data_IF_950012492112
#
_entry.id   IF_950012492112
#
_cell.length_a   1.000
_cell.length_b   1.000
_cell.length_c   1.000
_cell.angle_alpha   90.00
_cell.angle_beta   90.00
_cell.angle_gamma   90.00
#
_symmetry.space_group_name_H-M   'P 1'
#
loop_
_entity.id
_entity.type
_entity.pdbx_description
1 polymer ?
#
# COMPACT_ATOMS: atom_id res chain seq x y z
N UNK A 1 1.78 44.17 -3.01
CA UNK A 1 2.09 43.73 -4.30
C UNK A 1 1.62 41.91 -3.96
N UNK A 2 0.29 42.01 -4.04
CA UNK A 2 -0.24 40.40 -4.26
C UNK A 2 0.00 39.46 -5.48
N UNK A 3 1.00 38.85 -5.45
CA UNK A 3 0.91 37.63 -6.40
C UNK A 3 -0.13 37.02 -6.96
N UNK A 4 -0.53 37.69 -8.71
CA UNK A 4 -1.78 36.85 -9.16
C UNK A 4 -1.22 35.67 -9.38
N UNK A 5 -1.39 34.57 -8.57
CA UNK A 5 -1.55 33.41 -9.07
C UNK A 5 -2.29 33.33 -10.27
N UNK A 6 -1.36 33.49 -11.72
CA UNK A 6 -2.44 32.89 -12.85
C UNK A 6 -2.59 31.05 -12.77
N UNK A 7 -4.56 31.45 -12.24
CA UNK A 7 -5.36 29.66 -12.27
C UNK A 7 -4.56 29.60 -13.67
N UNK A 8 -3.96 28.28 -14.32
CA UNK A 8 -4.15 27.60 -15.20
C UNK A 8 -5.29 26.82 -15.70
N UNK A 9 -6.30 27.04 -16.30
CA UNK A 9 -7.55 26.72 -15.88
C UNK A 9 -7.61 25.35 -16.37
N UNK A 10 -6.90 24.48 -17.58
CA UNK A 10 -6.42 23.55 -17.93
C UNK A 10 -5.56 22.62 -17.03
N UNK A 11 -5.11 22.65 -15.87
CA UNK A 11 -4.26 21.98 -15.27
C UNK A 11 -5.49 21.66 -13.98
N UNK A 12 -5.78 20.28 -13.39
CA UNK A 12 -6.45 19.82 -12.62
C UNK A 12 -6.12 20.46 -10.97
N UNK A 13 -7.33 20.76 -10.10
CA UNK A 13 -6.55 21.46 -9.00
C UNK A 13 -6.37 20.33 -7.98
N UNK A 14 -4.69 20.45 -8.15
CA UNK A 14 -4.23 19.58 -7.00
C UNK A 14 -3.77 20.07 -5.49
N UNK A 15 -4.34 19.32 -4.38
CA UNK A 15 -4.26 19.29 -3.10
C UNK A 15 -2.90 18.73 -2.29
N UNK A 16 -2.12 20.24 -2.05
CA UNK A 16 -0.82 20.13 -1.36
C UNK A 16 -0.80 19.07 -0.24
N UNK A 17 -1.64 18.14 0.24
CA UNK A 17 -1.44 16.92 0.93
C UNK A 17 -2.07 15.71 0.38
N UNK A 18 -1.10 15.45 -0.30
CA UNK A 18 -1.01 14.37 -1.28
C UNK A 18 0.00 13.51 -1.90
N UNK A 19 -0.24 12.06 -2.07
CA UNK A 19 0.75 11.06 -3.01
C UNK A 19 0.39 10.47 -3.77
N UNK A 20 0.53 10.36 -5.38
CA UNK A 20 0.52 9.99 -6.08
C UNK A 20 -0.11 8.21 -5.84
N UNK A 21 -0.85 7.66 -6.13
CA UNK A 21 -1.56 6.60 -6.02
C UNK A 21 -0.76 5.67 -7.33
N UNK A 22 -0.02 6.63 -8.33
CA UNK A 22 0.42 5.52 -9.60
C UNK A 22 -0.40 5.17 -10.82
N UNK A 23 -1.72 5.75 -10.64
CA UNK A 23 -2.54 5.74 -11.70
C UNK A 23 -3.07 6.70 -12.33
N UNK A 24 -2.61 7.60 -13.01
CA UNK A 24 -2.87 9.00 -13.65
C UNK A 24 -4.28 9.84 -13.81
N UNK A 25 -5.09 7.98 -13.58
CA UNK A 25 -6.74 8.70 -14.21
C UNK A 25 -7.65 8.36 -12.60
N UNK A 26 -6.84 8.05 -11.70
CA UNK A 26 -6.88 7.96 -10.84
C UNK A 26 -6.88 9.12 -9.77
N UNK A 27 -5.27 9.55 -10.34
CA UNK A 27 -4.64 11.00 -9.63
C UNK A 27 -5.71 11.95 -9.34
N UNK A 28 -5.93 12.21 -10.49
CA UNK A 28 -6.78 13.20 -11.39
C UNK A 28 -8.29 12.92 -10.50
N UNK A 29 -8.97 11.98 -10.24
CA UNK A 29 -9.81 11.99 -9.65
C UNK A 29 -10.22 12.41 -7.87
N UNK A 30 -8.55 11.99 -7.71
CA UNK A 30 -8.82 12.06 -6.04
C UNK A 30 -7.85 13.73 -5.99
N UNK A 31 -7.67 14.30 -6.85
CA UNK A 31 -7.23 15.85 -6.85
C UNK A 31 -5.50 15.73 -6.32
N UNK A 32 -5.08 14.45 -6.57
CA UNK A 32 -3.30 14.20 -6.75
C UNK A 32 -3.06 13.34 -6.10
N UNK A 33 -4.03 12.25 -5.71
CA UNK A 33 -4.46 10.70 -5.01
C UNK A 33 -4.01 10.03 -3.41
N UNK A 34 -3.82 9.79 -3.23
CA UNK A 34 -4.08 9.22 -1.57
C UNK A 34 -3.93 10.58 -0.65
N UNK A 35 -4.61 10.52 0.70
CA UNK A 35 -4.27 11.91 1.68
C UNK A 35 -2.76 11.16 1.91
N UNK A 36 -2.00 12.98 2.14
CA UNK A 36 -0.59 12.45 3.35
C UNK A 36 -0.67 13.15 4.10
N UNK A 37 -0.21 12.83 5.38
CA UNK A 37 0.17 11.08 5.80
C UNK A 37 -1.14 10.79 6.17
N UNK A 38 -1.58 9.22 5.96
CA UNK A 38 -2.51 8.74 5.84
C UNK A 38 -2.60 6.93 6.10
N UNK A 39 -3.28 6.23 6.57
CA UNK A 39 -3.93 5.24 6.54
C UNK A 39 -4.77 4.93 5.70
N UNK A 40 -4.45 4.05 4.70
CA UNK A 40 -5.65 4.00 3.13
C UNK A 40 -5.75 2.30 3.28
N UNK A 41 -6.99 1.81 3.74
CA UNK A 41 -7.03 0.45 3.22
C UNK A 41 -7.66 0.25 1.63
N UNK A 42 -7.38 -0.33 0.88
CA UNK A 42 -7.71 -1.53 -0.02
C UNK A 42 -8.52 -2.79 0.06
N UNK A 43 -9.88 -2.42 0.14
CA UNK A 43 -10.91 -3.53 0.32
C UNK A 43 -11.31 -4.29 -0.69
N UNK A 44 -11.31 -5.76 -0.75
CA UNK A 44 -12.28 -6.35 -2.25
C UNK A 44 -11.87 -7.78 -2.34
N UNK A 45 -12.62 -8.66 -3.53
CA UNK A 45 -12.19 -9.84 -3.51
C UNK A 45 -10.61 -10.62 -3.40
N UNK A 46 -10.48 -11.42 -3.38
CA UNK A 46 -9.20 -12.31 -3.65
C UNK A 46 -9.09 -12.04 -4.98
N UNK A 47 -7.89 -11.78 -5.10
CA UNK A 47 -7.40 -11.31 -6.98
C UNK A 47 -6.12 -10.71 -6.91
N UNK A 48 -5.80 -10.37 -7.84
CA UNK A 48 -4.62 -9.41 -8.18
C UNK A 48 -4.47 -8.16 -8.64
N UNK A 49 -5.60 -7.53 -8.49
CA UNK A 49 -6.21 -6.56 -8.49
C UNK A 49 -5.77 -5.25 -7.80
N UNK A 50 -5.92 -5.95 -6.42
CA UNK A 50 -5.63 -4.63 -5.48
C UNK A 50 -3.57 -5.20 -4.97
N UNK A 51 -3.65 -6.14 -5.23
CA UNK A 51 -1.72 -5.87 -5.42
C UNK A 51 -1.36 -4.88 -6.86
N UNK A 52 -2.04 -5.28 -7.59
CA UNK A 52 -1.57 -3.94 -8.84
C UNK A 52 -1.52 -2.88 -8.88
N UNK A 53 -2.92 -1.84 -7.40
CA UNK A 53 -2.99 -1.03 -6.81
C UNK A 53 -1.63 -0.76 -6.11
N UNK A 54 -1.89 -1.82 -5.35
CA UNK A 54 -0.31 -1.45 -4.70
C UNK A 54 1.29 -1.50 -5.21
N UNK A 55 1.24 -2.13 -6.67
CA UNK A 55 2.55 -1.79 -7.44
C UNK A 55 2.44 -0.66 -7.86
N UNK A 56 1.67 0.00 -8.35
CA UNK A 56 1.43 1.30 -8.76
C UNK A 56 1.56 2.03 -7.88
N UNK A 57 1.16 2.48 -6.26
CA UNK A 57 1.69 3.29 -5.21
C UNK A 57 3.28 3.16 -4.75
N UNK A 58 3.62 1.78 -4.72
CA UNK A 58 4.80 1.74 -4.70
C UNK A 58 5.69 2.75 -5.91
N UNK A 59 5.55 1.85 -6.99
CA UNK A 59 6.46 2.47 -8.24
C UNK A 59 6.34 3.91 -8.41
N UNK A 60 5.04 4.58 -8.19
CA UNK A 60 5.32 6.05 -8.31
C UNK A 60 6.25 6.72 -7.22
N UNK A 61 6.49 6.43 -6.23
CA UNK A 61 7.57 6.92 -5.75
C UNK A 61 8.71 7.66 -6.40
N UNK A 62 9.31 9.23 -6.19
CA UNK A 62 10.47 9.59 -6.60
C UNK A 62 11.20 8.92 -5.97
N UNK A 63 12.88 8.60 -6.29
CA UNK A 63 13.19 8.23 -5.00
C UNK A 63 14.23 9.41 -4.63
N UNK A 64 14.43 10.63 -5.15
CA UNK A 64 14.49 11.43 -4.50
C UNK A 64 13.84 12.24 -3.32
N UNK A 65 13.13 12.23 -3.47
CA UNK A 65 11.60 12.70 -2.11
C UNK A 65 11.20 12.07 -1.48
N UNK A 66 11.17 10.73 -1.84
CA UNK A 66 10.18 9.95 -0.96
C UNK A 66 11.13 8.26 -0.66
N UNK A 67 10.66 7.70 0.34
CA UNK A 67 11.02 6.24 0.41
C UNK A 67 10.11 5.16 0.40
N UNK A 68 10.19 3.61 0.27
CA UNK A 68 9.27 2.73 -0.35
C UNK A 68 9.36 2.01 0.80
N UNK A 69 8.51 1.39 1.38
CA UNK A 69 8.81 0.14 2.59
C UNK A 69 7.42 -0.71 1.56
N UNK A 70 7.80 -2.15 1.13
CA UNK A 70 6.65 -2.84 1.05
C UNK A 70 6.81 -4.24 1.90
N UNK A 71 6.07 -4.48 2.76
CA UNK A 71 5.83 -5.50 3.54
C UNK A 71 5.47 -6.37 2.51
N UNK A 72 5.38 -7.63 2.87
CA UNK A 72 5.37 -9.17 1.64
C UNK A 72 5.07 -10.20 2.71
N UNK A 73 3.79 -10.03 3.18
CA UNK A 73 3.09 -11.56 3.63
C UNK A 73 3.03 -12.86 3.45
N UNK A 74 2.35 -12.47 2.01
CA UNK A 74 2.04 -13.99 1.25
C UNK A 74 2.63 -14.44 0.29
N UNK A 75 4.04 -13.49 -0.20
CA UNK A 75 4.51 -13.79 -1.13
C UNK A 75 6.36 -13.16 -1.19
N UNK A 76 6.95 -13.98 -1.69
CA UNK A 76 8.33 -13.70 -1.79
C UNK A 76 8.40 -12.09 -2.56
N UNK A 77 9.74 -11.43 -1.89
CA UNK A 77 10.09 -10.34 -3.23
C UNK A 77 10.08 -10.08 -4.37
N UNK A 78 11.11 -11.48 -4.92
CA UNK A 78 11.20 -11.72 -5.89
C UNK A 78 10.06 -12.16 -6.83
N UNK A 79 8.75 -13.13 -5.93
CA UNK A 79 7.69 -12.67 -6.46
C UNK A 79 6.57 -12.15 -6.58
N UNK A 80 6.79 -10.90 -6.05
CA UNK A 80 6.35 -9.43 -6.27
C UNK A 80 6.50 -8.97 -7.02
N UNK A 81 8.22 -8.36 -7.54
CA UNK A 81 8.78 -8.09 -8.73
C UNK A 81 8.52 -8.35 -9.65
N UNK A 82 8.08 -9.97 -10.01
CA UNK A 82 8.16 -10.96 -11.10
C UNK A 82 6.48 -10.43 -11.62
N UNK A 83 5.47 -10.41 -10.49
CA UNK A 83 4.38 -9.94 -10.82
C UNK A 83 4.04 -8.85 -11.24
N UNK A 84 4.17 -8.04 -10.81
CA UNK A 84 4.54 -6.48 -11.27
C UNK A 84 4.59 -6.09 -12.56
N UNK A 85 6.28 -6.66 -13.02
CA UNK A 85 6.58 -6.57 -14.18
C UNK A 85 5.65 -7.48 -15.19
N UNK A 86 4.70 -8.13 -15.20
CA UNK A 86 3.49 -8.84 -15.90
C UNK A 86 2.86 -7.37 -16.74
N UNK A 87 2.73 -6.59 -15.72
CA UNK A 87 1.89 -5.27 -15.94
C UNK A 87 2.09 -4.03 -16.08
N UNK A 88 4.16 -4.50 -16.26
CA UNK A 88 4.64 -3.23 -16.72
C UNK A 88 5.18 -2.25 -16.06
N UNK A 89 5.41 -2.77 -14.43
CA UNK A 89 5.23 -1.80 -13.31
C UNK A 89 6.58 -2.56 -12.72
N UNK A 90 7.41 -1.68 -12.86
CA UNK A 90 9.26 -1.74 -12.18
C UNK A 90 9.06 -1.60 -10.75
N UNK A 91 9.29 -2.28 -9.94
CA UNK A 91 9.71 -2.45 -8.19
C UNK A 91 11.47 -2.25 -7.76
N UNK A 92 12.07 -2.56 -9.20
CA UNK A 92 13.76 -2.65 -8.70
C UNK A 92 13.91 -1.04 -8.75
N UNK A 93 13.80 -0.70 -7.80
CA UNK A 93 14.09 1.04 -7.43
C UNK A 93 14.91 1.27 -6.43
N UNK A 94 15.92 2.43 -6.14
CA UNK A 94 17.04 2.45 -5.33
C UNK A 94 16.31 2.71 -3.93
N UNK A 95 15.18 3.06 -4.04
CA UNK A 95 14.74 3.57 -2.97
C UNK A 95 13.11 2.89 -2.08
N UNK A 96 13.43 1.70 -2.92
CA UNK A 96 11.84 0.80 -2.24
C UNK A 96 13.27 -0.31 -1.84
N UNK A 97 12.52 -0.56 -0.43
CA UNK A 97 12.71 -1.75 1.07
C UNK A 97 11.70 -2.49 0.45
N UNK A 98 11.89 -4.22 0.76
CA UNK A 98 11.48 -4.83 1.19
C UNK A 98 11.51 -5.32 2.39
N UNK A 99 10.44 -5.50 3.25
CA UNK A 99 10.14 -6.89 4.25
C UNK A 99 9.97 -7.80 4.12
N UNK A 100 10.67 -8.98 4.36
CA UNK A 100 9.88 -10.43 3.84
C UNK A 100 9.68 -11.56 4.85
N UNK A 101 8.26 -11.80 5.24
CA UNK A 101 8.04 -12.04 6.31
C UNK A 101 7.22 -13.52 6.18
N UNK A 102 7.26 -13.64 4.03
CA UNK A 102 7.08 -14.71 3.86
C UNK A 102 8.00 -15.84 3.62
N UNK A 103 9.09 -16.00 3.16
CA UNK A 103 9.77 -16.82 1.86
C UNK A 103 10.54 -17.64 3.53
N UNK A 104 11.03 -16.95 4.49
CA UNK A 104 11.42 -18.14 5.96
C UNK A 104 10.54 -19.06 6.27
N UNK A 105 8.83 -19.17 6.03
CA UNK A 105 7.57 -19.74 6.14
C UNK A 105 7.90 -21.05 5.72
N UNK A 106 8.25 -20.77 4.34
CA UNK A 106 8.72 -22.43 3.54
C UNK A 106 9.60 -23.03 3.53
N UNK A 107 10.24 -23.29 4.75
CA UNK A 107 11.40 -24.37 5.28
C UNK A 107 11.87 -25.09 3.78
N UNK A 108 12.24 -24.54 3.34
CA UNK A 108 13.49 -24.48 1.97
C UNK A 108 14.98 -24.90 2.87
N UNK A 109 15.54 -25.40 2.18
CA UNK A 109 16.95 -25.61 2.37
C UNK A 109 18.16 -24.60 2.02
N UNK A 110 17.27 -23.71 1.34
CA UNK A 110 18.28 -22.07 1.14
C UNK A 110 18.15 -21.24 2.13
N UNK A 111 18.57 -20.92 3.19
CA UNK A 111 18.35 -19.67 4.06
C UNK A 111 18.59 -17.80 3.72
N UNK A 112 17.17 -17.89 3.47
CA UNK A 112 17.07 -16.38 3.21
C UNK A 112 17.30 -15.85 4.08
N UNK A 113 18.50 -14.90 3.81
CA UNK A 113 18.82 -14.04 4.42
C UNK A 113 18.65 -12.57 4.27
N UNK A 114 18.68 -11.31 4.70
CA UNK A 114 18.15 -10.28 4.53
C UNK A 114 19.72 -9.69 3.99
N UNK A 115 19.72 -8.32 2.92
CA UNK A 115 20.39 -7.90 2.05
C UNK A 115 20.04 -6.31 2.27
N UNK A 116 20.48 -5.62 1.61
CA UNK A 116 20.86 -3.98 1.51
C UNK A 116 18.75 -3.81 1.21
N UNK A 117 18.91 -4.02 0.96
CA UNK A 117 16.92 -3.88 0.26
C UNK A 117 16.08 -5.02 0.90
N UNK A 118 16.48 -5.55 1.64
CA UNK A 118 15.69 -6.89 1.88
C UNK A 118 15.62 -7.37 3.24
N UNK A 119 14.60 -7.00 4.47
CA UNK A 119 14.63 -7.28 5.79
C UNK A 119 14.05 -8.85 5.70
N UNK A 120 14.46 -9.75 6.22
CA UNK A 120 13.83 -11.18 6.23
C UNK A 120 13.07 -11.00 7.76
N UNK A 121 12.13 -11.50 7.91
CA UNK A 121 11.53 -11.87 9.26
C UNK A 121 11.25 -13.54 9.27
N UNK A 122 10.72 -14.05 10.33
CA UNK A 122 10.46 -15.37 10.44
C UNK A 122 9.47 -16.18 9.58
N UNK A 123 8.31 -15.08 10.11
CA UNK A 123 7.09 -15.18 9.74
C UNK A 123 6.15 -14.00 10.07
N UNK A 124 4.58 -13.95 9.19
CA UNK A 124 3.96 -12.93 9.81
C UNK A 124 3.73 -13.25 10.88
N UNK A 125 3.86 -13.72 11.75
CA UNK A 125 3.69 -14.02 13.42
C UNK A 125 4.39 -12.76 13.94
N UNK A 126 5.32 -12.52 13.54
CA UNK A 126 6.47 -11.24 14.61
C UNK A 126 6.46 -10.35 14.41
N UNK A 127 5.19 -9.72 14.93
CA UNK A 127 4.97 -8.52 14.59
C UNK A 127 5.85 -7.62 15.92
N UNK A 128 6.66 -7.65 16.32
CA UNK A 128 7.31 -6.84 17.35
C UNK A 128 8.75 -7.21 16.25
N UNK A 129 8.80 -7.48 15.58
CA UNK A 129 10.51 -7.67 14.82
C UNK A 129 9.74 -6.63 13.64
N UNK A 130 8.72 -6.91 12.83
CA UNK A 130 7.91 -6.04 11.63
C UNK A 130 7.59 -4.56 12.48
N UNK A 131 7.46 -4.50 13.45
CA UNK A 131 7.76 -2.68 14.56
C UNK A 131 9.14 -2.19 14.54
N UNK A 132 9.95 -3.22 14.90
CA UNK A 132 11.39 -2.39 14.95
C UNK A 132 11.75 -2.62 13.45
N UNK A 133 11.82 -3.21 11.74
CA UNK A 133 11.93 -3.18 10.43
C UNK A 133 10.88 -1.78 9.92
N UNK A 134 9.95 -1.56 10.70
CA UNK A 134 9.52 -0.59 10.35
C UNK A 134 10.15 1.16 10.71
N UNK A 135 10.73 1.00 11.98
CA UNK A 135 10.73 1.91 12.89
C UNK A 135 12.36 2.31 12.01
N UNK A 136 13.01 1.48 11.70
CA UNK A 136 14.17 1.57 10.99
C UNK A 136 13.91 1.96 9.62
N UNK A 137 13.06 1.74 8.96
CA UNK A 137 12.62 2.60 7.78
C UNK A 137 12.22 4.14 8.38
N UNK A 138 11.33 4.68 9.25
CA UNK A 138 11.01 5.49 9.84
C UNK A 138 12.48 6.33 9.92
N UNK A 139 13.53 5.84 10.69
CA UNK A 139 14.96 6.47 10.72
C UNK A 139 15.63 6.79 9.50
N UNK A 140 15.74 6.17 8.57
CA UNK A 140 16.68 6.03 6.91
C UNK A 140 15.66 6.79 6.27
N UNK A 141 14.52 7.33 6.60
CA UNK A 141 13.79 8.41 5.89
C UNK A 141 13.45 9.66 6.21
N UNK A 142 14.58 10.27 7.12
CA UNK A 142 14.66 11.17 7.74
C UNK A 142 14.79 12.23 6.76
N UNK A 143 13.80 13.47 6.59
CA UNK A 143 13.15 14.46 5.73
C UNK A 143 12.68 13.72 4.17
N UNK A 144 12.46 12.91 4.23
CA UNK A 144 11.53 11.87 3.03
C UNK A 144 10.46 11.99 3.32
N UNK A 145 9.49 11.91 2.37
CA UNK A 145 7.86 11.29 2.58
C UNK A 145 8.27 9.79 2.53
N UNK A 146 7.15 8.61 3.69
CA UNK A 146 7.02 7.49 3.33
C UNK A 146 5.91 6.57 2.42
N UNK A 147 6.23 5.67 1.35
CA UNK A 147 5.39 5.31 1.47
C UNK A 147 5.52 3.58 1.67
N UNK A 148 4.38 3.48 2.32
CA UNK A 148 4.15 1.63 2.96
C UNK A 148 3.29 1.16 2.10
N UNK A 149 3.40 0.06 1.58
CA UNK A 149 2.59 -1.20 1.15
C UNK A 149 1.79 -2.53 2.61
N UNK A 150 1.55 -2.87 2.77
CA UNK A 150 1.55 -3.59 3.61
C UNK A 150 0.10 -4.73 2.72
N UNK A 151 0.84 -5.56 2.24
CA UNK A 151 0.58 -6.60 0.84
C UNK A 151 1.05 -8.48 1.82
N UNK A 152 -0.03 -8.85 2.46
CA UNK A 152 -1.24 -8.39 2.57
C UNK A 152 -1.45 -8.72 4.47
N UNK A 153 -2.45 -7.64 4.78
CA UNK A 153 -3.21 -7.51 6.49
C UNK A 153 -3.67 -8.71 6.67
N UNK A 154 -4.70 -9.26 5.73
CA UNK A 154 -5.00 -10.43 5.94
C UNK A 154 -4.21 -11.45 6.42
N UNK A 155 -3.04 -11.76 6.21
CA UNK A 155 -2.06 -12.60 5.78
C UNK A 155 -1.71 -12.72 7.39
N UNK A 156 -1.47 -11.40 8.42
CA UNK A 156 -1.13 -10.65 9.60
C UNK A 156 -2.62 -11.51 10.82
N UNK A 157 -3.41 -11.39 10.30
CA UNK A 157 -4.89 -11.64 10.89
C UNK A 157 -5.10 -12.95 11.02
N UNK A 158 -4.62 -13.31 9.94
CA UNK A 158 -4.52 -15.12 10.20
C UNK A 158 -3.41 -15.73 11.13
N UNK A 159 -2.21 -15.02 10.93
CA UNK A 159 -1.54 -15.99 11.64
C UNK A 159 -1.33 -15.31 13.13
N UNK A 160 -1.92 -14.17 13.68
CA UNK A 160 -2.15 -13.26 14.91
C UNK A 160 -3.69 -13.05 15.62
N UNK A 161 -4.01 -13.39 16.84
CA UNK A 161 -4.63 -12.81 17.49
C UNK A 161 -5.44 -11.52 17.25
N UNK A 162 -6.67 -11.46 16.57
CA UNK A 162 -7.18 -9.80 16.16
C UNK A 162 -6.71 -8.82 16.76
N UNK A 163 -6.75 -8.83 18.65
CA UNK A 163 -6.68 -7.94 19.66
C UNK A 163 -4.72 -7.33 19.53
N UNK A 164 -4.13 -8.40 19.04
CA UNK A 164 -2.54 -8.06 18.59
C UNK A 164 -2.21 -7.25 17.09
N UNK A 165 -3.13 -7.66 15.93
CA UNK A 165 -2.89 -6.78 15.20
C UNK A 165 -3.40 -5.42 15.07
N UNK A 166 -4.67 -5.33 15.73
CA UNK A 166 -5.15 -4.09 16.26
C UNK A 166 -4.57 -3.27 16.66
N UNK A 167 -3.72 -3.67 18.14
CA UNK A 167 -2.46 -2.96 18.78
C UNK A 167 -1.49 -2.53 18.08
N UNK A 168 -1.15 -3.74 17.15
CA UNK A 168 -0.04 -2.77 16.24
C UNK A 168 -0.45 -1.83 15.14
N UNK A 169 -1.85 -2.33 14.66
CA UNK A 169 -1.73 -0.91 13.40
C UNK A 169 -2.41 0.50 13.96
N UNK A 170 -3.01 0.29 15.63
CA UNK A 170 -2.76 1.68 15.91
C UNK A 170 -1.47 2.16 16.30
N UNK A 171 -0.72 1.66 16.95
CA UNK A 171 0.66 1.65 16.98
C UNK A 171 1.48 2.27 15.85
N UNK A 172 1.86 1.33 15.65
CA UNK A 172 2.10 1.39 14.31
C UNK A 172 1.95 2.31 13.29
N UNK A 173 0.87 2.82 12.84
CA UNK A 173 -0.07 3.26 11.65
C UNK A 173 0.09 4.71 12.59
N UNK A 174 -0.18 4.94 13.74
CA UNK A 174 0.11 6.51 14.36
C UNK A 174 1.70 6.75 14.18
N UNK A 175 2.35 5.93 14.44
CA UNK A 175 4.28 6.14 14.17
C UNK A 175 4.45 6.32 12.95
N UNK A 176 3.53 5.80 11.69
CA UNK A 176 4.07 5.83 10.22
C UNK A 176 3.32 7.26 9.86
N UNK A 177 2.32 7.61 10.22
CA UNK A 177 1.99 8.43 10.23
C UNK A 177 2.35 9.81 10.51
N UNK A 178 2.65 9.75 11.65
CA UNK A 178 3.47 11.03 12.35
C UNK A 178 4.70 11.25 11.49
N UNK A 179 5.74 10.27 11.37
CA UNK A 179 6.77 10.31 10.43
C UNK A 179 6.76 10.69 9.24
N UNK A 180 5.28 10.94 8.06
CA UNK A 180 5.29 11.68 7.17
C UNK A 180 4.97 10.12 6.04
N UNK A 181 4.11 9.11 6.82
CA UNK A 181 4.17 8.20 6.13
C UNK A 181 2.74 7.73 5.01
N UNK A 182 2.42 7.44 4.07
CA UNK A 182 1.51 7.01 3.53
C UNK A 182 1.58 5.63 3.52
N UNK A 183 0.37 5.14 4.86
CA UNK A 183 0.11 3.46 4.59
C UNK A 183 -1.03 2.51 3.29
N UNK A 184 -0.78 2.00 2.49
CA UNK A 184 -1.68 1.35 1.88
C UNK A 184 -1.70 0.02 2.46
N UNK A 185 -2.79 -0.75 2.93
CA UNK A 185 -3.08 -2.05 3.38
C UNK A 185 -4.15 -2.31 2.54
N UNK A 186 -3.65 -3.56 1.71
CA UNK A 186 -4.62 -4.57 1.20
C UNK A 186 -5.13 -5.44 2.06
N UNK A 187 -6.26 -6.03 2.26
CA UNK A 187 -6.96 -6.87 2.60
C UNK A 187 -8.42 -7.46 1.97
N UNK A 188 -8.15 -8.81 1.63
CA UNK A 188 -9.06 -9.84 1.18
C UNK A 188 -10.54 -9.72 2.11
N UNK A 189 -11.22 -9.07 0.88
CA UNK A 189 -12.70 -9.79 1.11
C UNK A 189 -13.57 -10.61 1.52
N UNK A 190 -14.14 -11.81 2.33
CA UNK A 190 -14.53 -12.68 2.17
C UNK A 190 -13.85 -13.41 2.85
N UNK A 191 -12.23 -13.49 3.64
CA UNK A 191 -11.19 -13.93 4.05
C UNK A 191 -11.71 -13.85 5.63
N UNK A 192 -12.55 -12.79 5.78
CA UNK A 192 -12.89 -12.25 7.66
C UNK A 192 -14.30 -11.72 7.06
N UNK A 193 -14.69 -12.03 8.40
CA UNK A 193 -15.92 -11.70 9.31
C UNK A 193 -16.29 -10.14 9.06
N UNK A 194 -17.42 -9.69 8.69
CA UNK A 194 -17.82 -8.22 9.25
C UNK A 194 -17.99 -7.98 10.24
N UNK A 195 -17.40 -7.95 11.58
CA UNK A 195 -17.07 -7.32 12.38
C UNK A 195 -15.60 -7.17 12.69
N UNK A 196 -14.66 -8.17 12.45
CA UNK A 196 -13.39 -8.00 12.07
C UNK A 196 -13.08 -6.75 11.07
N UNK A 197 -13.44 -6.89 9.54
CA UNK A 197 -13.41 -5.79 8.71
C UNK A 197 -13.71 -4.59 9.28
N UNK A 198 -15.16 -4.44 10.50
CA UNK A 198 -15.13 -3.05 10.89
C UNK A 198 -14.53 -2.69 11.92
N UNK A 199 -13.29 -3.51 12.66
CA UNK A 199 -12.49 -3.64 13.61
C UNK A 199 -11.19 -2.50 13.13
N UNK A 200 -10.86 -3.91 11.59
CA UNK A 200 -9.62 -2.98 11.26
C UNK A 200 -9.90 -1.55 10.76
N UNK A 201 -11.52 -0.88 9.74
CA UNK A 201 -11.56 0.11 9.10
C UNK A 201 -11.76 1.26 10.25
N UNK A 202 -11.68 1.05 11.37
CA UNK A 202 -11.35 1.49 12.73
C UNK A 202 -10.23 2.73 12.46
N UNK A 203 -9.49 2.03 12.14
CA UNK A 203 -7.51 3.06 12.41
C UNK A 203 -7.15 3.24 11.26
N UNK A 204 -8.45 3.33 9.87
CA UNK A 204 -8.19 3.95 8.82
C UNK A 204 -8.39 5.29 8.76
N UNK A 205 -8.17 6.10 7.97
CA UNK A 205 -8.43 7.92 7.35
C UNK A 205 -9.22 7.35 6.32
N UNK A 206 -8.85 6.50 5.38
CA UNK A 206 -9.94 6.14 3.79
C UNK A 206 -9.61 4.17 3.57
N UNK A 207 -10.95 4.45 2.87
CA UNK A 207 -11.40 3.25 2.98
C UNK A 207 -11.52 3.33 1.42
N UNK A 208 -10.90 2.25 0.59
CA UNK A 208 -11.65 1.84 -0.93
C UNK A 208 -11.96 0.37 -0.96
N UNK A 209 -13.08 0.25 -1.60
CA UNK A 209 -13.75 -0.95 -1.71
C UNK A 209 -13.67 -1.56 -3.70
N UNK A 210 -13.08 -2.41 -3.51
CA UNK A 210 -13.14 -3.01 -5.06
C UNK A 210 -14.34 -4.21 -4.99
N UNK A 211 -15.04 -4.20 -5.77
CA UNK A 211 -16.01 -5.15 -6.02
C UNK A 211 -15.59 -5.53 -7.11
N UNK A 212 -16.11 -6.95 -7.48
CA UNK A 212 -16.40 -7.36 -8.92
C UNK A 212 -17.75 -7.37 -9.12
N UNK A 213 -17.94 -7.30 -10.62
CA UNK A 213 -19.53 -7.18 -10.88
C UNK A 213 -19.27 -7.49 -12.44
N UNK A 214 -19.86 -8.69 -12.54
CA UNK A 214 -20.15 -9.55 -13.99
C UNK A 214 -18.63 -9.60 -15.12
N UNK A 215 -17.62 -9.96 -13.91
CA UNK A 215 -16.13 -9.46 -14.87
C UNK A 215 -15.69 -8.22 -14.78
N UNK A 216 -16.47 -6.89 -14.34
CA UNK A 216 -15.62 -6.06 -14.36
C UNK A 216 -15.50 -5.36 -12.79
N UNK A 217 -14.31 -4.86 -12.86
CA UNK A 217 -14.31 -4.16 -11.38
C UNK A 217 -14.53 -2.64 -11.38
N UNK A 218 -15.06 -2.50 -9.59
CA UNK A 218 -15.80 -0.91 -9.67
C UNK A 218 -14.62 -0.48 -8.43
N UNK A 219 -14.27 0.37 -8.23
CA UNK A 219 -13.41 0.88 -6.90
C UNK A 219 -14.41 2.01 -6.70
N UNK A 220 -14.64 1.80 -4.80
CA UNK A 220 -15.66 2.91 -4.54
C UNK A 220 -14.23 4.10 -3.75
N UNK A 221 -14.61 4.38 -4.01
CA UNK A 221 -13.94 5.62 -3.20
C UNK A 221 -14.40 6.44 -1.98
N UNK A 222 -13.95 6.86 -1.23
CA UNK A 222 -14.71 8.01 -0.31
C UNK A 222 -14.99 9.15 -0.59
N UNK A 223 -15.70 9.82 -0.17
CA UNK A 223 -16.71 11.00 -1.14
C UNK A 223 -16.58 10.70 -1.89
N UNK A 224 -16.63 10.02 -2.84
CA UNK A 224 -17.14 10.19 -4.08
C UNK A 224 -18.62 9.44 -4.36
N UNK A 225 -19.73 9.55 -4.69
CA UNK A 225 -21.24 9.06 -4.51
C UNK A 225 -21.04 7.56 -5.85
N UNK A 226 -20.55 7.95 -6.89
CA UNK A 226 -20.23 6.76 -7.51
C UNK A 226 -18.98 5.65 -7.96
N UNK A 227 -19.28 4.75 -7.53
CA UNK A 227 -17.88 3.78 -7.71
C UNK A 227 -17.37 3.82 -9.22
N UNK A 228 -16.08 3.79 -9.44
CA UNK A 228 -15.03 4.32 -10.66
C UNK A 228 -14.75 3.32 -11.74
N UNK A 229 -15.53 3.02 -12.56
CA UNK A 229 -15.01 1.86 -13.51
C UNK A 229 -13.32 1.37 -13.78
N UNK A 230 -12.94 0.22 -12.94
CA UNK A 230 -11.32 0.34 -13.35
C UNK A 230 -11.37 -1.36 -14.13
N UNK A 231 -10.33 -0.66 -15.41
CA UNK A 231 -9.49 -2.25 -15.95
C UNK A 231 -8.21 -2.35 -15.73
N UNK A 232 -8.38 -3.62 -15.30
CA UNK A 232 -6.75 -4.31 -15.54
C UNK A 232 -6.45 -4.59 -16.64
N UNK A 233 -4.66 -4.13 -17.16
CA UNK A 233 -4.46 -4.57 -18.67
C UNK A 233 -3.23 -4.86 -18.07
N UNK A 234 -2.12 -5.24 -19.36
CA UNK A 234 -0.66 -5.32 -19.59
C UNK A 234 0.14 -4.19 -19.05
N UNK A 235 -0.61 -3.22 -19.23
CA UNK A 235 0.19 -1.66 -18.80
C UNK A 235 -0.20 -1.24 -17.04
N UNK A 236 -1.01 -2.59 -16.57
CA UNK A 236 -1.27 -2.01 -15.29
C UNK A 236 -3.06 -2.01 -15.20
N UNK A 237 -3.00 -0.76 -13.79
CA UNK A 237 -4.58 -0.63 -13.53
C UNK A 237 -4.77 1.41 -14.52
N UNK A 238 -6.36 1.10 -14.94
CA UNK A 238 -6.61 2.65 -15.55
C UNK A 238 -8.57 2.76 -14.96
N UNK A 239 -8.29 4.02 -15.28
CA UNK A 239 -9.90 4.09 -14.55
C UNK A 239 -10.87 4.33 -16.00
N UNK A 240 -11.69 4.35 -15.94
CA UNK A 240 -12.44 4.33 -17.62
C UNK A 240 -13.66 5.05 -17.41
#
# INVERSE_FOLDING_TARGET
>A
MALEMEVDEDRPIMRKNRVSTGIDDLDVILEGGYHWPANVMLMGPTGIEKSVFAYHFAAAADPKNENVCFICGDSSPEEVKKAAENFGINLEKENIHFIDCYSATLGGKKEVSSTEKITVLQSPSALNDLSLALNDVIRASAGKKIRVVFHTLSTFVLYNPLESVGKFLNIIGGRLKGASATTLYIVEEGVHDKQILTILQRGMDEVFVLEEKGGNFFLTVPRITMPLHVKLSASGMTVL
#
